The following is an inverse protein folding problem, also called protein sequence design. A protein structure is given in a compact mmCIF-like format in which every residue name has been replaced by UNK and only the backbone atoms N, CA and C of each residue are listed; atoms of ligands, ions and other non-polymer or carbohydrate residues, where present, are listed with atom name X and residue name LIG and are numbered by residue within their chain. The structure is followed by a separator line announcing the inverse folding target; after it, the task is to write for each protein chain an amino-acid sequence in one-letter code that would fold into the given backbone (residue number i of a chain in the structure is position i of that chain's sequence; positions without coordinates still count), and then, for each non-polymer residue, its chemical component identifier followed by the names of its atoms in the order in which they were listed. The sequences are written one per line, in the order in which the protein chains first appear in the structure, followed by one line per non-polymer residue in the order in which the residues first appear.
data_IF_852170938163
#
_entry.id   IF_852170938163
#
_cell.length_a   1.000
_cell.length_b   1.000
_cell.length_c   1.000
_cell.angle_alpha   90.00
_cell.angle_beta   90.00
_cell.angle_gamma   90.00
#
_symmetry.space_group_name_H-M   'P 1'
#
loop_
_entity.id
_entity.type
_entity.pdbx_description
1 polymer ?
#
# COMPACT_ATOMS: atom_id res chain seq x y z
N UNK A 1 31.96 -25.47 29.23
CA UNK A 1 31.75 -24.99 27.81
C UNK A 1 30.95 -26.57 27.50
N UNK A 2 29.86 -26.84 27.34
CA UNK A 2 29.20 -28.08 27.08
C UNK A 2 27.88 -27.80 26.90
N UNK A 3 27.37 -26.48 27.35
CA UNK A 3 25.43 -26.69 26.68
C UNK A 3 25.02 -25.65 26.22
N UNK A 4 25.60 -25.19 24.99
CA UNK A 4 25.50 -24.19 23.80
C UNK A 4 25.29 -24.86 22.42
N UNK A 5 24.90 -26.11 22.81
CA UNK A 5 24.84 -26.65 20.91
C UNK A 5 23.75 -27.29 21.24
N UNK A 6 22.36 -26.83 21.61
CA UNK A 6 21.51 -27.94 21.71
C UNK A 6 20.34 -27.21 21.96
N UNK A 7 19.81 -25.23 21.33
CA UNK A 7 19.05 -25.18 21.37
C UNK A 7 18.29 -24.40 19.74
N UNK A 8 19.60 -24.45 18.31
CA UNK A 8 19.86 -24.13 17.29
C UNK A 8 19.03 -25.54 16.41
N UNK A 9 18.79 -26.96 17.07
CA UNK A 9 18.27 -27.71 16.14
C UNK A 9 16.81 -27.69 15.91
N UNK A 10 16.08 -27.18 16.81
CA UNK A 10 14.65 -26.91 17.16
C UNK A 10 13.74 -26.09 16.08
N UNK A 11 14.52 -24.93 15.97
CA UNK A 11 13.88 -24.03 15.31
C UNK A 11 13.58 -23.94 13.77
N UNK A 12 13.92 -24.98 13.14
CA UNK A 12 14.41 -25.49 11.85
C UNK A 12 13.46 -26.17 11.26
N UNK A 13 12.37 -26.87 12.19
CA UNK A 13 11.60 -27.90 12.01
C UNK A 13 10.04 -27.02 11.29
N UNK A 14 9.79 -25.89 11.56
CA UNK A 14 8.81 -24.98 11.61
C UNK A 14 8.41 -24.36 9.99
N UNK A 15 10.28 -24.48 9.76
CA UNK A 15 10.35 -24.02 8.29
C UNK A 15 9.97 -24.83 6.98
N UNK A 16 10.09 -26.42 7.57
CA UNK A 16 9.78 -26.61 6.28
C UNK A 16 8.55 -27.69 6.64
N UNK A 17 7.32 -27.68 7.63
CA UNK A 17 6.20 -27.89 7.24
C UNK A 17 5.91 -26.42 6.52
N UNK A 18 6.23 -26.66 5.27
CA UNK A 18 5.45 -25.89 3.88
C UNK A 18 3.69 -26.21 4.09
N UNK A 19 2.93 -25.87 4.75
CA UNK A 19 1.78 -25.76 5.04
C UNK A 19 1.31 -26.30 3.64
N UNK A 20 1.15 -27.80 3.31
CA UNK A 20 0.98 -28.54 2.26
C UNK A 20 -1.15 -28.52 2.99
N UNK A 21 -1.26 -27.33 3.10
CA UNK A 21 -3.04 -27.67 3.31
C UNK A 21 -3.46 -27.72 1.65
N UNK A 22 -4.20 -28.70 1.08
CA UNK A 22 -4.51 -29.19 -0.02
C UNK A 22 -5.87 -27.77 0.56
N UNK A 23 -5.99 -26.42 -0.16
CA UNK A 23 -7.06 -25.79 0.21
C UNK A 23 -7.43 -25.65 -1.73
N UNK A 24 -7.54 -27.02 -1.79
CA UNK A 24 -8.48 -27.63 -3.36
C UNK A 24 -9.63 -27.00 -3.42
N UNK A 25 -9.66 -25.47 -3.54
CA UNK A 25 -11.09 -24.65 -3.78
C UNK A 25 -11.05 -23.34 -3.55
N UNK A 26 -9.40 -22.52 -3.08
CA UNK A 26 -9.60 -21.20 -3.35
C UNK A 26 -8.41 -20.15 -4.08
N UNK A 27 -8.10 -20.92 -5.33
CA UNK A 27 -6.89 -20.42 -5.99
C UNK A 27 -7.35 -18.95 -6.64
N UNK A 28 -8.74 -18.92 -7.06
CA UNK A 28 -9.35 -17.78 -8.06
C UNK A 28 -9.36 -16.23 -7.06
N UNK A 29 -10.39 -16.58 -6.10
CA UNK A 29 -10.07 -15.41 -5.10
C UNK A 29 -8.59 -15.02 -4.49
N UNK A 30 -7.50 -15.71 -4.12
CA UNK A 30 -6.77 -15.31 -3.57
C UNK A 30 -5.80 -15.22 -4.57
N UNK A 31 -5.82 -15.63 -6.16
CA UNK A 31 -5.17 -14.91 -7.09
C UNK A 31 -6.02 -13.16 -7.22
N UNK A 32 -7.00 -13.25 -7.60
CA UNK A 32 -7.96 -12.03 -7.63
C UNK A 32 -7.57 -11.38 -6.36
N UNK A 33 -7.57 -11.19 -5.55
CA UNK A 33 -6.52 -10.43 -4.16
C UNK A 33 -5.39 -10.09 -3.84
N UNK A 34 -4.70 -11.36 -4.69
CA UNK A 34 -3.34 -10.87 -4.96
C UNK A 34 -2.79 -9.63 -6.27
N UNK A 35 -2.98 -9.82 -7.17
CA UNK A 35 -3.39 -9.27 -8.19
C UNK A 35 -3.68 -7.62 -7.99
N UNK A 36 -4.56 -7.19 -7.10
CA UNK A 36 -5.64 -6.09 -6.60
C UNK A 36 -4.60 -5.84 -5.43
N UNK A 37 -3.62 -6.18 -4.54
CA UNK A 37 -2.59 -5.65 -4.03
C UNK A 37 -1.12 -5.18 -4.94
N UNK A 38 -0.76 -5.74 -5.87
CA UNK A 38 -0.20 -6.08 -6.62
C UNK A 38 -0.33 -4.42 -7.19
N UNK A 39 -1.43 -4.27 -8.19
CA UNK A 39 -2.51 -3.26 -8.80
C UNK A 39 -2.28 -2.08 -7.54
N UNK A 40 -2.24 -1.94 -6.05
CA UNK A 40 -2.30 -1.22 -5.71
C UNK A 40 -1.00 -0.50 -5.37
N UNK A 41 -0.11 -1.17 -5.39
CA UNK A 41 1.12 -1.40 -4.81
C UNK A 41 2.32 -0.19 -6.03
N UNK A 42 1.84 -0.97 -7.34
CA UNK A 42 2.15 -0.12 -8.64
C UNK A 42 1.65 1.19 -9.04
N UNK A 43 0.74 1.22 -8.56
CA UNK A 43 -0.06 2.81 -8.37
C UNK A 43 0.92 4.01 -7.33
N UNK A 44 1.00 2.97 -6.16
CA UNK A 44 1.37 4.34 -5.29
C UNK A 44 3.09 4.42 -5.78
N UNK A 45 3.63 3.02 -6.34
CA UNK A 45 5.35 3.51 -6.56
C UNK A 45 5.20 4.21 -7.86
N UNK A 46 4.18 4.34 -8.91
CA UNK A 46 4.49 5.19 -10.21
C UNK A 46 3.96 6.84 -9.55
N UNK A 47 2.82 7.14 -8.75
CA UNK A 47 2.61 7.91 -8.49
C UNK A 47 4.02 8.64 -7.59
N UNK A 48 4.65 7.87 -6.60
CA UNK A 48 5.68 8.17 -5.80
C UNK A 48 6.73 8.81 -6.98
N UNK A 49 7.36 7.86 -8.13
CA UNK A 49 7.93 8.10 -8.90
C UNK A 49 7.69 9.85 -9.57
N UNK A 50 6.77 10.00 -10.02
CA UNK A 50 6.07 11.19 -10.47
C UNK A 50 6.67 12.25 -9.49
N UNK A 51 5.80 11.88 -8.44
CA UNK A 51 5.91 13.33 -7.61
C UNK A 51 7.02 13.82 -7.04
N UNK A 52 8.00 12.37 -6.72
CA UNK A 52 9.28 12.76 -6.24
C UNK A 52 10.05 13.71 -7.23
N UNK A 53 9.64 13.85 -9.10
CA UNK A 53 10.44 14.84 -10.12
C UNK A 53 9.78 16.05 -9.73
N UNK A 54 8.83 16.22 -9.17
CA UNK A 54 8.49 17.66 -8.67
C UNK A 54 8.81 18.24 -7.76
N UNK A 55 9.89 17.74 -6.59
CA UNK A 55 10.05 18.34 -5.15
C UNK A 55 11.44 18.85 -5.67
N UNK A 56 12.32 18.98 -6.65
CA UNK A 56 13.34 19.56 -7.41
C UNK A 56 12.68 20.95 -7.86
N UNK A 57 11.53 21.16 -7.61
CA UNK A 57 10.61 22.69 -8.44
C UNK A 57 11.35 23.58 -6.75
N UNK A 58 11.14 24.96 -7.17
CA UNK A 58 11.20 25.45 -6.21
C UNK A 58 9.83 25.74 -5.54
N UNK A 59 8.94 25.94 -6.82
CA UNK A 59 7.23 26.07 -6.36
C UNK A 59 6.46 25.16 -7.09
N UNK A 60 5.41 25.06 -7.01
CA UNK A 60 4.08 23.99 -7.99
C UNK A 60 3.94 25.14 -9.48
N UNK A 61 3.91 24.51 -10.30
CA UNK A 61 2.65 25.58 -11.72
C UNK A 61 1.63 24.44 -11.79
N UNK A 62 0.76 25.22 -12.29
CA UNK A 62 -0.47 24.98 -12.69
C UNK A 62 -0.61 23.77 -13.01
N UNK A 63 0.45 23.62 -13.37
CA UNK A 63 0.19 21.81 -14.62
C UNK A 63 0.62 20.89 -13.66
N UNK A 64 1.65 20.90 -12.74
CA UNK A 64 2.05 20.14 -11.77
C UNK A 64 1.18 19.96 -10.52
N UNK A 65 0.41 20.92 -10.45
CA UNK A 65 -1.09 21.09 -9.59
C UNK A 65 -2.28 19.98 -10.39
N UNK A 66 -2.05 19.86 -11.61
CA UNK A 66 -2.89 19.49 -12.20
C UNK A 66 -2.75 18.00 -12.15
N UNK A 67 -1.05 17.64 -12.73
CA UNK A 67 -0.83 16.07 -12.22
C UNK A 67 -0.92 15.79 -10.85
N UNK A 68 -0.84 16.43 -9.88
CA UNK A 68 -0.84 15.75 -8.28
C UNK A 68 -2.16 15.55 -8.28
N UNK A 69 -3.29 16.35 -8.30
CA UNK A 69 -4.63 16.20 -8.63
C UNK A 69 -4.98 14.78 -9.22
N UNK A 70 -4.78 14.58 -10.59
CA UNK A 70 -5.05 12.99 -11.17
C UNK A 70 -3.99 12.07 -10.31
N UNK A 71 -2.98 12.08 -9.90
CA UNK A 71 -2.76 10.83 -9.26
C UNK A 71 -3.08 10.96 -7.85
N UNK A 72 -3.46 11.82 -6.95
CA UNK A 72 -4.36 11.79 -5.86
C UNK A 72 -5.42 10.93 -5.98
N UNK A 73 -6.62 11.40 -7.02
CA UNK A 73 -7.85 10.66 -7.66
C UNK A 73 -7.67 9.07 -7.98
N UNK A 74 -6.21 9.00 -8.76
CA UNK A 74 -5.78 7.52 -8.93
C UNK A 74 -5.42 6.82 -7.84
N UNK A 75 -4.81 7.27 -6.68
CA UNK A 75 -4.91 6.48 -5.73
C UNK A 75 -5.97 5.92 -5.12
N UNK A 76 -6.81 7.24 -4.93
CA UNK A 76 -8.35 7.42 -4.35
C UNK A 76 -9.08 6.04 -4.60
N UNK A 77 -9.14 5.97 -6.01
CA UNK A 77 -9.94 5.10 -6.42
C UNK A 77 -9.58 4.09 -6.34
N UNK A 78 -8.29 3.70 -6.46
CA UNK A 78 -7.15 2.28 -6.24
C UNK A 78 -7.38 2.11 -4.95
N UNK A 79 -7.53 2.57 -3.51
CA UNK A 79 -7.59 2.33 -2.56
C UNK A 79 -9.25 1.72 -1.82
N UNK A 80 -10.39 2.52 -2.75
CA UNK A 80 -11.93 2.11 -2.92
C UNK A 80 -12.06 0.76 -3.61
N UNK A 81 -11.12 0.48 -4.93
CA UNK A 81 -11.32 -0.54 -5.44
C UNK A 81 -11.26 -2.04 -4.48
N UNK A 82 -9.62 -2.02 -3.65
CA UNK A 82 -9.43 -2.63 -3.11
C UNK A 82 -10.04 -3.07 -2.07
N UNK A 83 -10.62 -1.69 -1.25
CA UNK A 83 -11.69 -2.17 0.00
C UNK A 83 -12.92 -2.93 -0.49
N UNK A 84 -13.60 -2.47 -1.56
CA UNK A 84 -14.55 -3.10 -2.32
C UNK A 84 -14.11 -4.51 -2.52
N UNK A 85 -13.42 -5.09 -2.83
CA UNK A 85 -12.85 -6.59 -3.17
C UNK A 85 -13.73 -7.57 -2.23
N UNK A 86 -14.16 -8.42 -2.62
CA UNK A 86 -14.20 -9.90 -2.08
C UNK A 86 -13.37 -10.43 -1.77
N UNK A 87 -12.34 -10.60 -0.95
CA UNK A 87 -11.31 -11.11 -0.42
C UNK A 87 -11.65 -12.80 0.06
N UNK A 88 -11.60 -13.30 -0.08
CA UNK A 88 -11.98 -15.14 0.52
C UNK A 88 -11.49 -14.92 2.23
N UNK A 89 -11.91 -15.82 3.17
CA UNK A 89 -12.05 -15.43 4.36
C UNK A 89 -10.31 -15.28 5.26
N UNK A 90 -9.74 -15.89 4.72
CA UNK A 90 -8.48 -15.63 4.73
C UNK A 90 -7.61 -14.65 4.80
N UNK A 91 -8.13 -13.96 3.52
CA UNK A 91 -7.47 -12.75 2.87
C UNK A 91 -8.36 -11.35 3.40
N UNK A 92 -9.42 -12.03 4.13
CA UNK A 92 -9.91 -11.23 4.85
C UNK A 92 -9.18 -10.25 6.04
N UNK A 93 -8.69 -11.13 6.82
CA UNK A 93 -8.00 -10.89 7.79
C UNK A 93 -6.96 -9.54 7.55
N UNK A 94 -6.58 -9.80 6.20
CA UNK A 94 -5.39 -9.11 5.85
C UNK A 94 -5.84 -7.99 5.60
N UNK A 95 -7.40 -7.75 4.79
CA UNK A 95 -7.88 -6.83 4.06
C UNK A 95 -8.02 -5.88 5.26
N UNK A 96 -9.01 -6.33 6.13
CA UNK A 96 -9.27 -5.74 6.93
C UNK A 96 -8.46 -4.91 7.90
N UNK A 97 -6.98 -5.30 8.34
CA UNK A 97 -5.70 -4.74 8.69
C UNK A 97 -5.33 -3.57 7.68
N UNK A 98 -5.58 -3.66 6.26
CA UNK A 98 -4.65 -3.11 5.39
C UNK A 98 -5.99 -1.43 5.04
N UNK A 99 -7.39 -1.99 5.35
CA UNK A 99 -8.74 -1.14 5.69
C UNK A 99 -8.28 -0.42 6.34
N UNK A 100 -8.19 -0.19 7.89
CA UNK A 100 -7.76 0.85 8.60
C UNK A 100 -6.46 1.88 8.25
N UNK A 101 -5.76 0.95 7.81
CA UNK A 101 -4.55 1.83 7.03
C UNK A 101 -5.11 2.89 6.18
N UNK A 102 -5.24 1.78 4.79
CA UNK A 102 -5.52 2.83 3.70
C UNK A 102 -6.84 4.00 4.07
N UNK A 103 -7.37 3.51 4.89
CA UNK A 103 -9.22 4.58 5.37
C UNK A 103 -7.85 5.70 5.37
N UNK A 104 -7.15 5.49 7.04
CA UNK A 104 -6.35 6.81 7.43
C UNK A 104 -5.45 7.25 6.06
N UNK A 105 -5.05 6.94 5.42
CA UNK A 105 -4.35 7.48 3.98
C UNK A 105 -5.11 8.49 3.43
N UNK A 106 -6.47 7.70 2.69
CA UNK A 106 -7.02 8.16 1.96
C UNK A 106 -7.82 9.09 2.59
N UNK A 107 -8.07 9.54 4.17
CA UNK A 107 -8.81 10.78 4.74
C UNK A 107 -7.52 12.25 4.23
N UNK A 108 -6.05 11.64 4.26
CA UNK A 108 -4.91 12.46 3.97
C UNK A 108 -4.66 12.83 2.51
N UNK A 109 -5.30 11.42 1.84
CA UNK A 109 -5.63 12.13 0.27
C UNK A 109 -6.63 12.69 -0.42
N UNK A 110 -8.14 12.89 0.61
CA UNK A 110 -8.84 13.75 0.53
C UNK A 110 -8.62 14.78 0.97
N UNK A 111 -8.05 15.26 1.53
CA UNK A 111 -8.08 16.71 2.73
C UNK A 111 -6.91 17.79 1.37
N UNK A 112 -6.10 16.88 0.87
CA UNK A 112 -4.67 17.20 -0.43
C UNK A 112 -5.99 17.52 -1.55
N UNK A 113 -6.41 16.82 -1.80
CA UNK A 113 -7.37 16.84 -3.05
C UNK A 113 -8.38 18.00 -3.04
N UNK A 114 -8.63 18.56 -1.75
CA UNK A 114 -9.56 19.44 -1.18
C UNK A 114 -8.84 20.96 -1.27
N UNK A 115 -7.77 20.96 -1.24
CA UNK A 115 -6.70 22.01 -0.90
C UNK A 115 -6.46 22.07 -2.69
N UNK A 116 -6.28 21.13 -3.36
CA UNK A 116 -5.83 21.35 -5.01
C UNK A 116 -6.95 22.34 -5.83
N UNK A 117 -8.72 21.69 -5.23
CA UNK A 117 -9.70 22.39 -6.13
C UNK A 117 -9.78 23.67 -5.06
N UNK A 118 -8.89 24.01 -3.88
CA UNK A 118 -9.29 25.50 -3.44
C UNK A 118 -8.01 26.29 -3.65
N UNK A 119 -6.81 25.98 -4.68
CA UNK A 119 -6.04 26.75 -4.77
C UNK A 119 -5.07 26.72 -4.26
N UNK A 120 -4.78 25.63 -2.63
CA UNK A 120 -4.51 26.30 -1.72
C UNK A 120 -3.22 24.90 -1.46
N UNK A 121 -2.77 24.24 -2.36
CA UNK A 121 -2.00 23.51 -2.50
C UNK A 121 -0.09 24.00 -2.33
N UNK A 122 0.12 22.77 -1.43
CA UNK A 122 1.73 23.48 -1.01
C UNK A 122 2.61 22.54 -1.44
N UNK A 123 4.18 22.59 -1.13
CA UNK A 123 4.93 21.76 -1.52
C UNK A 123 4.74 21.11 -0.33
N UNK A 124 4.70 21.26 0.79
CA UNK A 124 4.48 20.90 1.82
C UNK A 124 3.39 19.56 1.71
N UNK A 125 1.98 19.40 1.09
CA UNK A 125 1.37 18.82 0.51
C UNK A 125 1.79 18.04 -0.14
N UNK A 126 2.56 17.95 -1.19
CA UNK A 126 3.34 17.06 -1.95
C UNK A 126 4.05 16.28 -1.31
N UNK A 127 5.26 16.66 -0.13
CA UNK A 127 5.41 15.77 0.74
C UNK A 127 4.89 14.95 1.62
N UNK A 128 3.49 15.09 2.12
CA UNK A 128 2.73 14.30 2.58
C UNK A 128 2.15 13.47 1.90
N UNK A 129 1.80 13.23 0.28
CA UNK A 129 1.80 12.64 -0.95
C UNK A 129 2.71 11.05 -0.69
N UNK A 130 4.18 11.92 -0.93
CA UNK A 130 4.88 10.98 -1.13
C UNK A 130 5.40 10.27 0.35
N UNK A 131 5.15 10.56 1.01
CA UNK A 131 5.64 10.50 2.68
C UNK A 131 4.05 8.93 3.06
N UNK A 132 2.86 9.40 2.49
CA UNK A 132 1.59 8.69 2.74
C UNK A 132 1.52 7.54 1.47
N UNK A 133 2.33 7.68 0.35
CA UNK A 133 2.45 6.51 -0.56
C UNK A 133 3.73 5.77 -0.37
N UNK A 134 4.64 6.21 0.39
CA UNK A 134 6.13 5.43 0.90
C UNK A 134 5.95 4.95 2.02
N UNK A 135 5.31 5.61 2.90
CA UNK A 135 5.12 4.89 4.64
C UNK A 135 4.68 3.05 4.52
N UNK A 136 4.24 2.88 3.86
CA UNK A 136 3.70 1.63 3.67
C UNK A 136 3.65 0.49 2.79
N UNK A 137 4.76 0.79 1.35
CA UNK A 137 5.25 -0.36 0.58
C UNK A 137 5.98 -1.16 1.09
N UNK A 138 6.81 -1.04 1.98
CA UNK A 138 6.70 -1.98 2.71
C UNK A 138 5.93 -3.12 3.43
N UNK A 139 4.88 -3.40 2.66
CA UNK A 139 4.31 -4.40 3.00
C UNK A 139 4.51 -5.50 4.09
N UNK A 140 5.07 -5.36 5.66
CA UNK A 140 5.34 -6.50 6.36
C UNK A 140 3.82 -7.10 6.57
N UNK A 141 3.16 -7.91 5.84
CA UNK A 141 1.68 -8.46 6.12
C UNK A 141 2.42 -9.79 5.66
N UNK A 142 3.70 -10.08 5.56
CA UNK A 142 4.07 -11.05 5.34
C UNK A 142 5.74 -11.97 5.77
N UNK A 143 6.12 -11.16 6.60
CA UNK A 143 7.35 -11.26 7.72
C UNK A 143 6.71 -11.68 8.64
#
# INVERSE_FOLDING_TARGET
MKKLMLITGISMAFILTGCSVDLDMSTSETEEFAMEVEKLADVFMDTKGELESLKENKSLSEEDEQLISKRVDELIDQIDEFKEENSSIVAKFAQNVAEEKLNEKEEILKNIKDKIKNQQVEMSDLDTIIEVVSADVEWKLFE
#
